data_IF_001295453525
#
_entry.id   IF_001295453525
#
_cell.length_a   1.000
_cell.length_b   1.000
_cell.length_c   1.000
_cell.angle_alpha   90.00
_cell.angle_beta   90.00
_cell.angle_gamma   90.00
#
_symmetry.space_group_name_H-M   'P 1'
#
loop_
_entity.id
_entity.type
_entity.pdbx_description
1 polymer ?
#
# COMPACT_ATOMS: atom_id res chain seq x y z
N UNK A 1 -15.73 -3.87 -13.98
CA UNK A 1 -15.28 -2.59 -14.24
C UNK A 1 -15.16 -1.82 -12.76
N UNK A 2 -16.31 -2.56 -11.48
CA UNK A 2 -15.54 -1.77 -10.19
C UNK A 2 -14.76 -2.37 -9.52
N UNK A 3 -14.02 -3.59 -9.81
CA UNK A 3 -13.28 -4.04 -9.00
C UNK A 3 -11.61 -3.74 -9.52
N UNK A 4 -11.84 -3.05 -11.02
CA UNK A 4 -10.61 -2.67 -11.58
C UNK A 4 -10.06 -0.95 -11.34
N UNK A 5 -10.94 -0.68 -10.82
CA UNK A 5 -11.01 0.75 -10.33
C UNK A 5 -10.53 0.94 -8.56
N UNK A 6 -10.82 -0.49 -8.17
CA UNK A 6 -10.72 -0.76 -6.72
C UNK A 6 -8.98 -1.02 -6.38
N UNK A 7 -8.32 -2.07 -7.38
CA UNK A 7 -7.24 -2.36 -7.76
C UNK A 7 -6.22 -1.52 -8.24
N UNK A 8 -6.80 -0.95 -9.27
CA UNK A 8 -5.84 0.78 -9.24
C UNK A 8 -5.85 1.33 -8.37
N UNK A 9 -6.85 2.24 -7.46
CA UNK A 9 -6.56 3.05 -6.28
C UNK A 9 -5.91 2.66 -5.32
N UNK A 10 -5.97 0.90 -4.41
CA UNK A 10 -5.09 0.96 -3.86
C UNK A 10 -3.37 0.55 -4.50
N UNK A 11 -3.07 0.62 -5.61
CA UNK A 11 -1.98 0.62 -5.90
C UNK A 11 -1.70 1.95 -6.00
N UNK A 12 -2.08 2.46 -6.78
CA UNK A 12 -1.83 4.37 -6.03
C UNK A 12 -1.52 4.70 -4.99
N UNK A 13 -2.61 4.28 -3.90
CA UNK A 13 -2.31 4.31 -2.65
C UNK A 13 -0.74 4.06 -1.67
N UNK A 14 -0.49 2.60 -2.44
CA UNK A 14 0.77 1.91 -1.96
C UNK A 14 2.04 2.60 -2.69
N UNK A 15 1.79 3.04 -3.89
CA UNK A 15 2.62 3.54 -5.05
C UNK A 15 3.04 5.58 -3.80
N UNK A 16 1.92 5.91 -3.93
CA UNK A 16 2.19 7.38 -3.02
C UNK A 16 2.43 7.21 -1.70
N UNK A 17 1.77 6.28 -0.65
CA UNK A 17 2.33 5.79 0.51
C UNK A 17 4.59 5.56 0.44
N UNK A 18 4.90 4.51 -0.88
CA UNK A 18 6.17 5.01 -0.52
C UNK A 18 7.00 5.81 -1.06
N UNK A 19 6.32 6.68 -1.93
CA UNK A 19 6.85 8.00 -2.58
C UNK A 19 6.75 8.99 -1.92
N UNK A 20 5.66 9.58 -0.92
CA UNK A 20 5.92 10.61 -0.12
C UNK A 20 6.85 10.92 0.93
N UNK A 21 7.65 9.59 1.14
CA UNK A 21 9.05 10.09 2.09
C UNK A 21 10.04 10.83 1.51
N UNK A 22 9.75 10.12 -0.21
CA UNK A 22 11.27 10.84 -0.75
C UNK A 22 10.58 12.48 -1.57
N UNK A 23 9.41 12.22 -1.65
CA UNK A 23 8.89 13.88 -2.18
C UNK A 23 9.49 15.08 -1.21
N UNK A 24 9.23 14.54 0.39
CA UNK A 24 9.27 15.13 1.53
C UNK A 24 10.73 15.43 1.18
N UNK A 25 12.16 14.60 0.97
CA UNK A 25 13.46 14.48 1.07
C UNK A 25 14.02 15.38 0.25
N UNK A 26 13.21 15.53 -0.91
CA UNK A 26 13.88 16.42 -2.20
C UNK A 26 13.09 17.40 -1.71
N UNK A 27 11.86 17.67 -1.05
CA UNK A 27 11.65 19.50 -0.73
C UNK A 27 12.85 19.98 0.16
N UNK A 28 13.41 18.92 1.01
CA UNK A 28 14.23 19.78 1.62
C UNK A 28 15.48 20.21 0.85
N UNK A 29 16.24 19.28 0.03
CA UNK A 29 16.90 19.71 -0.94
C UNK A 29 16.86 20.83 -0.96
N UNK A 30 15.98 21.21 -1.92
CA UNK A 30 15.69 22.09 -2.15
C UNK A 30 15.34 23.20 -1.85
N UNK A 31 15.16 23.09 -0.43
CA UNK A 31 14.65 24.39 0.19
C UNK A 31 15.83 24.67 0.58
N UNK A 32 17.53 23.99 0.67
CA UNK A 32 18.34 24.03 1.50
C UNK A 32 19.28 25.04 -0.07
N UNK A 33 19.07 24.59 -1.14
CA UNK A 33 19.78 24.65 -2.41
C UNK A 33 19.35 26.86 -2.61
N UNK A 34 17.63 27.11 -2.55
CA UNK A 34 17.10 28.12 -2.19
C UNK A 34 17.91 29.24 -0.76
N UNK A 35 17.90 28.29 0.20
CA UNK A 35 18.40 29.45 1.40
C UNK A 35 20.06 29.50 1.04
N UNK A 36 20.75 29.06 0.57
CA UNK A 36 22.12 29.10 -0.15
C UNK A 36 22.18 30.09 -1.14
N UNK A 37 21.26 29.82 -1.92
CA UNK A 37 21.11 31.17 -3.31
C UNK A 37 20.69 32.54 -2.24
N UNK A 38 20.01 32.72 -1.69
CA UNK A 38 19.80 33.34 -0.77
C UNK A 38 20.75 34.34 -0.08
N UNK A 39 21.29 33.76 0.33
CA UNK A 39 22.49 34.16 1.16
C UNK A 39 23.59 34.76 0.54
N UNK A 40 23.77 33.87 -1.03
CA UNK A 40 24.64 34.49 -1.79
C UNK A 40 24.31 35.74 -2.33
N UNK A 41 23.35 35.81 -2.84
CA UNK A 41 22.94 36.66 -3.37
C UNK A 41 22.62 38.38 -2.55
N UNK A 42 22.30 37.95 -1.05
CA UNK A 42 22.21 39.07 0.11
C UNK A 42 24.16 39.32 0.69
N UNK A 43 24.65 38.91 0.26
CA UNK A 43 26.03 39.52 0.80
C UNK A 43 26.45 38.49 2.26
N UNK A 44 26.35 37.70 2.41
CA UNK A 44 26.35 37.38 3.52
C UNK A 44 24.97 37.30 4.41
N UNK A 45 23.68 37.09 4.39
CA UNK A 45 22.65 36.79 5.39
C UNK A 45 23.06 36.24 6.64
N UNK A 46 22.88 36.58 7.73
CA UNK A 46 23.45 36.24 9.05
C UNK A 46 22.31 34.27 9.11
N UNK A 47 22.97 33.59 10.38
CA UNK A 47 22.48 32.45 10.70
C UNK A 47 20.85 32.64 10.75
N UNK A 48 20.37 33.43 10.92
CA UNK A 48 18.91 34.10 11.04
C UNK A 48 17.81 33.74 9.84
N UNK A 49 18.62 33.97 8.85
CA UNK A 49 17.62 34.09 7.36
C UNK A 49 18.41 32.14 6.63
N UNK A 50 19.57 31.89 7.11
CA UNK A 50 19.50 30.64 6.59
C UNK A 50 19.07 29.48 7.37
N UNK A 51 18.74 30.11 9.00
CA UNK A 51 17.47 28.82 9.95
C UNK A 51 16.40 28.88 9.39
N UNK A 52 15.56 30.20 8.90
CA UNK A 52 14.42 30.34 8.45
C UNK A 52 14.35 29.50 7.29
N UNK A 53 15.16 29.55 6.51
CA UNK A 53 14.46 28.77 5.02
C UNK A 53 14.74 26.91 5.33
N UNK A 54 15.97 26.71 6.30
CA UNK A 54 16.08 25.73 6.54
C UNK A 54 15.04 25.00 7.72
N UNK A 55 14.03 25.52 8.17
CA UNK A 55 13.00 25.16 9.15
C UNK A 55 11.95 25.04 8.22
N UNK A 56 11.42 25.95 6.98
CA UNK A 56 10.70 25.68 6.23
C UNK A 56 10.90 24.60 5.15
N UNK A 57 12.42 24.10 4.84
CA UNK A 57 12.81 22.79 4.12
C UNK A 57 12.20 21.16 5.31
N UNK A 58 12.43 21.19 7.02
CA UNK A 58 12.44 20.77 7.54
C UNK A 58 10.61 20.31 7.30
N UNK A 59 10.32 20.90 7.74
CA UNK A 59 8.49 21.03 7.66
C UNK A 59 8.15 20.40 6.00
N UNK A 60 8.34 20.85 5.26
CA UNK A 60 8.03 20.02 4.06
C UNK A 60 8.59 18.11 3.95
N UNK A 61 9.52 18.13 4.23
CA UNK A 61 9.97 16.84 4.81
C UNK A 61 9.08 16.56 6.34
N UNK A 62 8.60 17.06 6.77
CA UNK A 62 7.95 16.34 8.16
C UNK A 62 6.67 16.28 7.13
N UNK A 63 5.75 16.67 6.76
CA UNK A 63 4.72 16.95 6.17
C UNK A 63 4.89 15.61 4.62
N UNK A 64 5.57 15.46 4.54
CA UNK A 64 5.53 13.94 3.64
C UNK A 64 5.87 12.86 3.97
N UNK A 65 6.63 12.60 5.27
CA UNK A 65 6.30 11.76 6.22
C UNK A 65 5.38 11.42 6.75
N UNK A 66 4.35 12.47 7.11
CA UNK A 66 3.48 12.14 7.93
C UNK A 66 2.14 11.59 7.09
N UNK A 67 2.05 12.18 5.55
CA UNK A 67 1.37 11.79 4.33
C UNK A 67 1.74 10.22 3.56
N UNK A 68 2.94 9.69 4.04
CA UNK A 68 3.29 8.53 3.64
C UNK A 68 3.19 7.37 4.87
N UNK A 69 2.84 7.82 6.18
CA UNK A 69 2.65 6.74 7.41
C UNK A 69 1.60 7.09 7.10
N UNK A 70 0.53 7.50 7.23
CA UNK A 70 -0.67 8.26 6.91
C UNK A 70 -1.01 6.76 5.58
N UNK A 71 -0.72 6.85 4.33
CA UNK A 71 -0.99 6.22 3.72
C UNK A 71 -0.79 5.05 3.48
N UNK A 72 0.61 4.41 3.96
CA UNK A 72 1.10 3.31 4.18
C UNK A 72 0.19 2.29 5.60
N UNK A 73 -0.45 3.31 6.38
CA UNK A 73 -1.01 2.72 6.91
C UNK A 73 -2.50 2.13 6.89
N UNK A 74 -3.25 2.87 6.16
CA UNK A 74 -4.53 2.96 5.26
C UNK A 74 -4.37 1.81 4.33
N UNK A 75 -3.41 1.95 3.50
CA UNK A 75 -3.09 0.61 2.46
C UNK A 75 -2.79 -0.95 2.92
N UNK A 76 -2.85 -1.07 4.78
CA UNK A 76 -2.11 -1.67 5.72
C UNK A 76 -3.83 -2.50 6.17
N UNK A 77 -4.21 -1.47 6.26
CA UNK A 77 -6.01 -1.73 6.97
C UNK A 77 -7.04 -2.13 5.67
N UNK A 78 -6.13 -1.99 4.65
CA UNK A 78 -7.41 -2.46 3.17
C UNK A 78 -6.57 -3.85 3.06
N UNK A 79 -5.58 -3.80 2.92
CA UNK A 79 -5.01 -5.04 2.80
C UNK A 79 -5.47 -6.55 3.57
N UNK A 80 -5.54 -5.93 4.71
CA UNK A 80 -5.46 -7.24 5.81
C UNK A 80 -7.36 -7.45 5.54
N UNK A 81 -8.34 -6.54 5.27
CA UNK A 81 -9.65 -6.70 5.63
C UNK A 81 -9.29 -7.07 3.71
N UNK A 82 -8.94 -7.02 3.07
CA UNK A 82 -9.44 -7.77 1.74
C UNK A 82 -8.52 -9.62 1.85
N UNK A 83 -7.65 -9.04 2.35
CA UNK A 83 -6.94 -10.87 2.71
C UNK A 83 -7.74 -11.93 3.93
N UNK A 84 -8.33 -11.22 4.85
CA UNK A 84 -9.18 -11.71 5.47
C UNK A 84 -10.52 -12.37 4.68
N UNK A 85 -11.25 -11.02 3.95
CA UNK A 85 -11.99 -11.66 2.48
C UNK A 85 -12.16 -12.70 2.04
N UNK A 86 -10.34 -12.81 1.14
CA UNK A 86 -9.96 -13.78 0.35
C UNK A 86 -9.96 -15.18 1.11
N UNK A 87 -9.10 -15.02 1.62
CA UNK A 87 -9.03 -16.25 3.05
C UNK A 87 -10.58 -16.85 3.41
N UNK A 88 -11.42 -16.44 3.88
CA UNK A 88 -13.21 -17.01 3.60
C UNK A 88 -13.66 -17.21 2.77
N UNK A 89 -13.60 -16.52 1.86
CA UNK A 89 -13.97 -17.17 0.42
C UNK A 89 -13.32 -18.37 0.01
N UNK A 90 -12.20 -18.49 0.04
CA UNK A 90 -11.22 -19.48 -0.51
C UNK A 90 -11.63 -20.46 0.60
N UNK A 91 -11.87 -20.95 2.04
CA UNK A 91 -12.61 -21.62 2.72
C UNK A 91 -13.91 -21.70 2.20
N UNK A 92 -14.37 -21.53 1.88
CA UNK A 92 -15.73 -21.47 1.58
C UNK A 92 -15.97 -22.48 0.68
N UNK A 93 -14.75 -22.32 -0.41
CA UNK A 93 -15.20 -22.72 -2.03
C UNK A 93 -14.35 -24.35 -1.53
N UNK A 94 -13.48 -24.53 -0.95
CA UNK A 94 -12.61 -25.49 -0.42
C UNK A 94 -13.87 -26.79 0.15
N UNK A 95 -14.49 -26.29 1.14
CA UNK A 95 -15.47 -26.73 1.60
C UNK A 95 -16.65 -27.15 0.53
N UNK A 96 -17.17 -25.82 -0.44
CA UNK A 96 -17.94 -26.54 -1.17
C UNK A 96 -17.80 -27.64 -2.31
N UNK A 97 -16.75 -27.59 -2.61
CA UNK A 97 -15.78 -28.40 -3.16
C UNK A 97 -15.25 -29.53 -2.85
N UNK A 98 -15.13 -30.15 -1.67
CA UNK A 98 -15.14 -31.10 -0.55
C UNK A 98 -16.79 -32.11 -0.31
N UNK A 99 -17.51 -30.87 -0.35
CA UNK A 99 -18.94 -31.22 -0.19
C UNK A 99 -19.01 -31.72 -1.45
N UNK A 100 -18.95 -31.07 -2.74
CA UNK A 100 -19.96 -31.68 -3.59
C UNK A 100 -19.14 -33.34 -4.48
N UNK A 101 -17.88 -33.53 -3.88
CA UNK A 101 -16.83 -35.01 -4.42
C UNK A 101 -17.39 -35.69 -3.89
N UNK A 102 -17.58 -35.38 -2.23
CA UNK A 102 -18.67 -36.65 -1.41
C UNK A 102 -20.33 -36.71 -1.72
N UNK A 103 -20.78 -35.75 -2.48
CA UNK A 103 -21.97 -36.34 -3.20
C UNK A 103 -21.80 -37.05 -4.30
N UNK A 104 -20.76 -36.76 -5.35
CA UNK A 104 -20.53 -37.28 -6.21
C UNK A 104 -20.38 -38.99 -5.89
N UNK A 105 -19.38 -38.94 -5.01
CA UNK A 105 -19.35 -40.01 -4.45
C UNK A 105 -20.62 -41.21 -4.25
N UNK A 106 -21.19 -40.74 -3.23
CA UNK A 106 -22.60 -40.87 -2.54
C UNK A 106 -23.42 -41.18 -3.80
N UNK A 107 -23.66 -40.68 -4.77
CA UNK A 107 -24.81 -40.81 -5.70
C UNK A 107 -24.01 -42.00 -6.84
N UNK A 108 -22.66 -42.24 -7.28
CA UNK A 108 -22.03 -43.11 -8.13
C UNK A 108 -22.82 -44.43 -8.10
N UNK A 109 -23.03 -45.12 -9.10
CA UNK A 109 -23.87 -46.08 -8.96
C UNK A 109 -22.79 -47.11 -8.17
N UNK A 110 -22.78 -48.06 -7.27
CA UNK A 110 -22.11 -49.30 -6.81
C UNK A 110 -21.60 -49.88 -7.74
N UNK A 111 -20.64 -50.40 -8.53
CA UNK A 111 -20.00 -51.02 -9.69
C UNK A 111 -20.60 -52.68 -8.68
N UNK A 112 -21.31 -53.39 -9.86
CA UNK A 112 -21.30 -54.41 -9.48
C UNK A 112 -20.29 -55.15 -8.90
N UNK A 113 -19.94 -55.36 -8.16
CA UNK A 113 -18.84 -56.74 -7.71
C UNK A 113 -18.95 -57.78 -8.87
N UNK A 114 -18.59 -57.84 -9.79
CA UNK A 114 -17.93 -59.09 -10.40
C UNK A 114 -17.68 -60.15 -9.64
N UNK A 115 -18.17 -60.33 -8.47
CA UNK A 115 -17.05 -61.84 -7.95
C UNK A 115 -17.25 -62.87 -9.18
N UNK A 116 -16.48 -62.66 -9.62
CA UNK A 116 -15.71 -63.60 -10.77
C UNK A 116 -15.58 -64.94 -10.02
N UNK A 117 -16.46 -65.83 -10.61
CA UNK A 117 -16.02 -67.13 -10.54
C UNK A 117 -14.64 -67.39 -10.99
#
# INVERSE_FOLDING_TARGET
>A
QEMEKQKRLVWILGSLGTLAPFIGLLGTVIGIIFCFQDMAAKGGGGIAVVGAGISAALWATAIGLGVGISAVFGFNLVNVQLGHLATLLKNNAEELAEVSVIRAAKDAPKRPTTAGA
#
